data_IF_797476803559
#
_entry.id   IF_797476803559
#
_cell.length_a   1.000
_cell.length_b   1.000
_cell.length_c   1.000
_cell.angle_alpha   90.00
_cell.angle_beta   90.00
_cell.angle_gamma   90.00
#
_symmetry.space_group_name_H-M   'P 1'
#
loop_
_entity.id
_entity.type
_entity.pdbx_description
1 polymer ?
#
# COMPACT_ATOMS: atom_id res chain seq x y z
N UNK A 1 11.86 -11.27 -13.21
CA UNK A 1 11.36 -11.80 -11.86
C UNK A 1 11.10 -13.24 -12.11
N UNK A 2 11.46 -14.10 -11.64
CA UNK A 2 11.52 -15.81 -11.18
C UNK A 2 10.94 -16.06 -9.92
N UNK A 3 9.91 -16.23 -10.19
CA UNK A 3 9.57 -16.82 -8.63
C UNK A 3 8.31 -18.21 -8.97
N UNK A 4 8.91 -19.22 -7.90
CA UNK A 4 8.52 -20.62 -7.76
C UNK A 4 7.63 -20.46 -6.69
N UNK A 5 6.45 -20.63 -6.66
CA UNK A 5 5.36 -21.27 -5.49
C UNK A 5 5.20 -22.67 -5.07
N UNK A 6 5.34 -23.36 -4.15
CA UNK A 6 4.83 -24.51 -4.02
C UNK A 6 3.51 -24.66 -3.08
N UNK A 7 3.04 -25.67 -3.47
CA UNK A 7 1.86 -25.96 -2.44
C UNK A 7 1.97 -28.02 -2.20
N UNK A 8 1.56 -27.98 -0.67
CA UNK A 8 1.52 -29.50 -0.72
C UNK A 8 -0.38 -29.25 -0.21
N UNK A 9 -0.69 -30.38 -0.99
CA UNK A 9 -2.23 -30.43 -1.07
C UNK A 9 -2.71 -31.41 0.41
N UNK A 10 -3.46 -30.28 0.60
CA UNK A 10 -4.01 -31.31 1.91
C UNK A 10 -5.42 -32.07 2.01
N UNK A 11 -5.72 -32.67 3.15
CA UNK A 11 -7.17 -33.22 2.39
C UNK A 11 -8.35 -31.96 2.06
N UNK A 12 -8.13 -31.03 2.85
CA UNK A 12 -9.15 -29.69 2.19
C UNK A 12 -9.38 -29.54 1.06
N UNK A 13 -8.15 -29.57 0.27
CA UNK A 13 -7.86 -28.98 -1.68
C UNK A 13 -8.07 -30.64 -1.93
N UNK A 14 -8.77 -31.93 -1.51
CA UNK A 14 -8.60 -33.05 -2.59
C UNK A 14 -9.83 -33.16 -3.03
N UNK A 15 -9.62 -33.85 -4.84
CA UNK A 15 -10.75 -33.42 -5.30
C UNK A 15 -10.97 -31.94 -6.17
N UNK A 16 -10.94 -31.04 -5.55
CA UNK A 16 -10.35 -29.55 -6.61
C UNK A 16 -9.70 -29.41 -7.79
N UNK A 17 -10.40 -28.48 -8.12
CA UNK A 17 -9.50 -28.27 -9.68
C UNK A 17 -8.49 -27.26 -9.32
N UNK A 18 -7.21 -27.95 -10.14
CA UNK A 18 -6.11 -26.59 -9.67
C UNK A 18 -6.38 -25.11 -9.85
N UNK A 19 -7.35 -24.82 -10.62
CA UNK A 19 -7.58 -22.96 -10.85
C UNK A 19 -8.74 -22.80 -9.53
N UNK A 20 -10.03 -23.77 -9.28
CA UNK A 20 -10.42 -24.07 -8.36
C UNK A 20 -9.34 -23.59 -6.68
N UNK A 21 -8.43 -24.42 -6.50
CA UNK A 21 -7.32 -23.90 -5.62
C UNK A 21 -6.69 -22.80 -5.38
N UNK A 22 -5.93 -22.31 -6.85
CA UNK A 22 -5.62 -21.35 -6.67
C UNK A 22 -6.19 -20.31 -6.32
N UNK A 23 -8.16 -20.13 -7.31
CA UNK A 23 -8.81 -19.16 -6.36
C UNK A 23 -8.91 -18.91 -4.95
N UNK A 24 -8.73 -20.19 -4.42
CA UNK A 24 -8.89 -20.31 -2.90
C UNK A 24 -7.74 -19.42 -2.48
N UNK A 25 -6.68 -20.01 -2.79
CA UNK A 25 -4.96 -18.94 -2.39
C UNK A 25 -4.99 -17.58 -3.06
N UNK A 26 -6.49 -16.63 -3.07
CA UNK A 26 -5.93 -15.78 -3.62
C UNK A 26 -5.60 -15.07 -5.08
N UNK A 27 -5.45 -16.07 -5.86
CA UNK A 27 -5.37 -15.80 -7.63
C UNK A 27 -6.07 -15.06 -7.90
N UNK A 28 -6.17 -14.18 -8.65
CA UNK A 28 -7.31 -13.43 -9.34
C UNK A 28 -7.91 -14.32 -11.13
N UNK A 29 -9.21 -13.67 -11.58
CA UNK A 29 -8.87 -14.62 -12.82
C UNK A 29 -7.78 -14.16 -14.05
N UNK A 30 -7.15 -13.02 -13.92
CA UNK A 30 -6.50 -12.83 -14.46
C UNK A 30 -5.32 -13.29 -14.31
N UNK A 31 -4.97 -13.61 -12.89
CA UNK A 31 -3.50 -14.39 -13.09
C UNK A 31 -3.39 -15.76 -13.27
N UNK A 32 -4.71 -16.61 -13.08
CA UNK A 32 -4.87 -17.74 -13.67
C UNK A 32 -4.81 -17.99 -15.39
N UNK A 33 -5.70 -16.81 -16.12
CA UNK A 33 -5.72 -17.07 -17.40
C UNK A 33 -4.08 -16.22 -17.99
N UNK A 34 -2.83 -15.38 -17.33
CA UNK A 34 -2.01 -15.40 -17.65
C UNK A 34 -0.98 -16.59 -17.12
N UNK A 35 -1.36 -17.53 -16.00
CA UNK A 35 -0.22 -18.40 -16.23
C UNK A 35 -1.19 -19.78 -17.26
N UNK A 36 -2.11 -19.82 -17.57
CA UNK A 36 -2.20 -20.51 -18.79
C UNK A 36 -1.43 -21.06 -19.79
N UNK A 37 -0.97 -19.20 -20.62
CA UNK A 37 -0.35 -19.01 -21.19
C UNK A 37 0.91 -19.38 -21.26
N UNK A 38 1.56 -19.59 -20.13
CA UNK A 38 2.88 -19.46 -20.05
C UNK A 38 3.19 -20.59 -19.94
N UNK A 39 3.85 -21.86 -20.37
CA UNK A 39 4.25 -22.95 -20.76
C UNK A 39 5.39 -23.39 -19.09
N UNK A 40 4.81 -24.63 -18.85
CA UNK A 40 5.44 -24.87 -17.48
C UNK A 40 4.95 -24.08 -16.07
N UNK A 41 4.30 -23.12 -16.44
CA UNK A 41 3.79 -22.59 -15.00
C UNK A 41 3.25 -22.77 -14.05
N UNK A 42 2.64 -24.53 -14.31
CA UNK A 42 1.66 -25.19 -13.23
C UNK A 42 2.45 -26.61 -13.40
N UNK A 43 2.72 -26.99 -13.07
CA UNK A 43 3.62 -28.52 -12.61
C UNK A 43 3.15 -29.25 -11.19
N UNK A 44 2.02 -30.44 -11.77
CA UNK A 44 1.70 -31.27 -10.65
C UNK A 44 2.97 -32.45 -10.36
N UNK A 45 3.45 -32.82 -9.18
CA UNK A 45 4.55 -33.48 -9.25
C UNK A 45 5.55 -33.65 -9.87
N UNK A 46 6.00 -32.45 -10.13
CA UNK A 46 7.07 -31.93 -11.61
C UNK A 46 6.39 -32.36 -12.95
N UNK A 47 5.21 -32.21 -13.04
CA UNK A 47 4.28 -32.71 -14.41
C UNK A 47 3.20 -31.51 -15.02
N UNK A 48 4.00 -31.22 -16.17
CA UNK A 48 2.58 -30.03 -16.59
C UNK A 48 1.60 -30.64 -16.50
N UNK A 49 0.59 -29.46 -16.13
CA UNK A 49 -0.85 -29.61 -15.80
C UNK A 49 -1.59 -28.72 -15.90
N UNK A 50 -2.56 -29.07 -16.67
CA UNK A 50 -4.34 -28.21 -16.59
C UNK A 50 -4.82 -27.94 -15.67
N UNK A 51 -4.97 -26.41 -16.01
CA UNK A 51 -5.72 -25.88 -14.68
C UNK A 51 -7.04 -26.87 -14.22
N UNK A 52 -7.81 -27.11 -15.08
CA UNK A 52 -8.77 -28.46 -15.25
C UNK A 52 -8.40 -29.17 -14.25
N UNK A 53 -7.64 -29.95 -14.10
CA UNK A 53 -7.23 -31.36 -13.22
C UNK A 53 -7.03 -31.46 -12.20
N UNK A 54 -7.48 -32.27 -11.53
CA UNK A 54 -8.10 -32.69 -9.85
C UNK A 54 -6.82 -32.67 -9.34
N UNK A 55 -6.47 -31.81 -8.20
CA UNK A 55 -5.79 -32.48 -6.97
C UNK A 55 -6.10 -33.69 -6.30
N UNK A 56 -4.99 -34.42 -5.93
CA UNK A 56 -5.31 -35.12 -4.50
C UNK A 56 -4.59 -35.21 -3.25
N UNK A 57 -5.09 -35.30 -2.14
CA UNK A 57 -4.16 -35.50 -0.87
C UNK A 57 -3.06 -35.67 -1.01
N UNK A 58 -1.88 -35.28 -1.05
CA UNK A 58 -0.31 -35.47 -0.67
C UNK A 58 0.32 -35.12 -2.21
N UNK A 59 -0.34 -34.81 -3.08
CA UNK A 59 0.80 -34.21 -4.76
C UNK A 59 0.82 -32.71 -3.65
N UNK A 60 2.19 -32.02 -4.83
CA UNK A 60 2.95 -31.33 -4.47
C UNK A 60 2.39 -30.19 -6.22
N UNK A 61 1.36 -29.15 -6.03
CA UNK A 61 1.75 -28.51 -6.90
C UNK A 61 2.35 -27.15 -6.71
N UNK A 62 2.68 -27.32 -8.04
CA UNK A 62 4.47 -26.23 -8.32
C UNK A 62 3.50 -24.80 -9.24
N UNK A 63 3.96 -23.43 -8.86
CA UNK A 63 3.30 -22.42 -9.68
C UNK A 63 4.82 -21.67 -10.10
N UNK A 64 5.32 -21.72 -11.24
CA UNK A 64 6.50 -20.82 -11.96
C UNK A 64 5.53 -19.67 -12.32
N UNK A 65 6.46 -18.58 -11.78
CA UNK A 65 6.02 -17.21 -12.55
C UNK A 65 7.37 -16.25 -12.86
N UNK A 66 7.17 -16.25 -14.39
CA UNK A 66 7.97 -15.30 -14.78
C UNK A 66 7.75 -13.91 -15.30
N UNK A 67 8.55 -12.77 -14.93
CA UNK A 67 8.04 -11.61 -15.68
C UNK A 67 9.42 -11.25 -16.16
N UNK A 68 9.63 -11.31 -17.46
CA UNK A 68 11.06 -10.53 -18.30
C UNK A 68 11.03 -9.01 -18.22
N UNK A 69 9.60 -8.52 -18.46
CA UNK A 69 9.96 -7.45 -18.63
C UNK A 69 10.11 -6.32 -17.29
N UNK A 70 10.49 -5.42 -17.42
CA UNK A 70 10.59 -4.17 -16.74
C UNK A 70 8.93 -3.05 -17.32
N UNK A 71 8.37 -2.37 -16.46
CA UNK A 71 7.42 -1.47 -16.34
C UNK A 71 7.99 -0.35 -17.83
N UNK A 72 7.42 -0.31 -18.80
CA UNK A 72 8.00 -0.06 -19.28
C UNK A 72 8.33 1.99 -19.55
N UNK A 73 7.15 2.60 -19.05
CA UNK A 73 6.97 4.00 -18.64
C UNK A 73 7.61 4.55 -17.94
N UNK A 74 8.54 3.67 -16.53
CA UNK A 74 9.08 4.37 -15.41
C UNK A 74 10.59 4.32 -15.65
N UNK A 75 11.46 5.41 -15.97
CA UNK A 75 12.99 5.57 -16.23
C UNK A 75 13.49 5.29 -14.78
N UNK A 76 14.43 4.36 -14.72
CA UNK A 76 15.22 4.05 -13.66
C UNK A 76 16.09 5.28 -13.36
N UNK A 77 15.80 5.92 -12.02
CA UNK A 77 16.41 6.83 -11.38
C UNK A 77 16.97 6.54 -10.19
N UNK A 78 18.59 7.30 -9.81
CA UNK A 78 19.32 7.09 -8.27
C UNK A 78 18.06 8.01 -7.19
N UNK A 79 17.54 7.23 -6.74
CA UNK A 79 17.16 7.91 -5.15
C UNK A 79 17.01 7.42 -4.19
N UNK A 80 17.14 8.54 -3.32
CA UNK A 80 17.58 7.81 -1.80
C UNK A 80 16.20 6.63 -1.23
N UNK A 81 16.25 5.01 -1.51
CA UNK A 81 15.48 4.67 -0.78
C UNK A 81 15.54 4.07 0.48
N UNK A 82 14.70 4.26 1.07
CA UNK A 82 14.70 3.38 3.02
C UNK A 82 13.68 2.04 3.11
N UNK A 83 14.17 0.91 2.65
CA UNK A 83 13.88 -0.34 2.29
C UNK A 83 14.06 -0.83 4.16
N UNK A 84 12.50 -1.29 4.41
CA UNK A 84 12.76 -1.70 5.81
C UNK A 84 12.38 -3.26 5.99
N UNK A 85 12.07 -3.96 4.70
CA UNK A 85 11.90 -5.49 3.94
C UNK A 85 11.61 -5.51 2.93
N UNK A 86 12.28 -6.86 2.71
CA UNK A 86 12.40 -7.48 1.04
C UNK A 86 12.27 -8.79 1.70
N UNK A 87 11.74 -9.42 0.44
CA UNK A 87 11.78 -10.95 0.21
C UNK A 87 11.61 -11.73 -0.95
N UNK A 88 11.13 -12.65 -1.79
CA UNK A 88 11.14 -12.94 -2.98
C UNK A 88 9.65 -12.20 -3.50
N UNK A 89 8.64 -11.93 -2.61
CA UNK A 89 7.29 -12.14 -2.75
C UNK A 89 6.93 -10.51 -2.29
N UNK A 90 7.51 -9.57 -1.76
CA UNK A 90 7.48 -8.04 -1.28
C UNK A 90 8.00 -7.46 -0.74
N UNK A 91 7.95 -6.07 -0.78
CA UNK A 91 9.18 -5.33 -0.19
C UNK A 91 8.40 -3.94 0.17
N UNK A 92 8.50 -3.58 1.61
CA UNK A 92 7.92 -2.77 2.25
C UNK A 92 9.18 -1.66 2.59
N UNK A 93 8.51 -0.44 2.19
CA UNK A 93 9.80 1.01 1.79
C UNK A 93 8.89 2.10 3.18
N UNK A 94 10.29 2.49 3.81
CA UNK A 94 9.47 3.89 4.26
C UNK A 94 10.17 5.04 3.50
N UNK A 95 8.76 5.61 2.87
CA UNK A 95 9.04 6.87 2.02
C UNK A 95 9.44 8.34 2.38
N UNK A 96 10.20 8.88 1.81
CA UNK A 96 10.30 9.95 2.27
C UNK A 96 8.94 11.01 1.78
N UNK A 97 8.60 12.48 2.59
CA UNK A 97 7.96 12.97 2.27
C UNK A 97 8.74 13.80 1.03
N UNK A 98 7.69 14.63 -0.06
CA UNK A 98 8.39 15.05 -1.49
C UNK A 98 8.73 14.24 -2.46
N UNK A 99 8.02 12.87 -2.37
CA UNK A 99 8.56 11.53 -3.01
C UNK A 99 7.09 11.52 -3.54
N UNK A 100 6.45 11.38 -4.68
CA UNK A 100 5.30 10.81 -4.89
C UNK A 100 5.32 9.34 -5.41
N UNK A 101 4.65 8.23 -5.64
CA UNK A 101 4.82 6.79 -5.43
C UNK A 101 4.70 6.79 -7.38
N UNK A 102 4.30 7.30 -7.66
CA UNK A 102 4.12 6.99 -9.14
C UNK A 102 4.68 8.51 -10.12
N UNK A 103 5.13 8.13 -11.27
CA UNK A 103 5.60 9.48 -12.24
C UNK A 103 4.58 9.90 -12.41
N UNK A 104 4.48 11.60 -12.48
CA UNK A 104 3.26 12.35 -12.62
C UNK A 104 3.98 13.66 -13.65
N UNK A 105 3.17 14.43 -14.35
CA UNK A 105 3.53 15.39 -15.18
C UNK A 105 4.75 16.41 -14.70
N UNK A 106 4.48 16.76 -13.25
CA UNK A 106 5.80 17.45 -12.62
C UNK A 106 6.94 16.59 -11.80
N UNK A 107 6.87 15.43 -11.73
CA UNK A 107 7.06 14.11 -11.09
C UNK A 107 8.09 13.24 -11.61
N UNK A 108 8.11 13.54 -12.98
CA UNK A 108 8.46 12.01 -13.91
C UNK A 108 9.67 11.38 -13.52
N UNK A 109 10.50 12.12 -12.70
CA UNK A 109 11.83 11.61 -12.48
C UNK A 109 12.62 10.74 -10.86
N UNK A 110 11.39 11.54 -10.15
CA UNK A 110 11.52 11.45 -8.91
C UNK A 110 10.41 10.98 -7.91
N UNK A 111 9.67 9.81 -8.38
CA UNK A 111 8.93 8.82 -7.40
C UNK A 111 9.79 7.76 -7.02
N UNK A 112 8.99 7.43 -5.87
CA UNK A 112 9.47 6.00 -5.47
C UNK A 112 9.45 4.83 -6.69
N UNK A 113 8.47 5.09 -7.81
CA UNK A 113 8.79 3.97 -8.75
C UNK A 113 9.92 4.11 -9.29
N UNK A 114 10.18 5.37 -9.69
CA UNK A 114 11.79 5.37 -10.29
C UNK A 114 12.57 5.12 -9.54
N UNK A 115 13.12 5.43 -8.62
CA UNK A 115 13.98 4.68 -7.12
C UNK A 115 13.69 3.30 -7.34
N UNK A 116 13.25 2.27 -7.18
CA UNK A 116 12.62 0.92 -7.34
C UNK A 116 13.23 0.38 -8.54
N UNK A 117 12.44 1.21 -9.60
CA UNK A 117 13.27 0.74 -10.94
C UNK A 117 14.84 0.70 -11.08
N UNK A 118 15.61 1.66 -10.74
CA UNK A 118 16.83 1.51 -11.11
C UNK A 118 17.21 0.61 -9.70
N UNK A 119 16.84 0.51 -8.38
CA UNK A 119 17.36 -0.59 -7.51
C UNK A 119 17.29 -2.29 -7.88
N UNK A 120 16.45 -2.16 -9.09
CA UNK A 120 16.50 -3.52 -9.22
C UNK A 120 17.14 -3.51 -10.61
N UNK A 121 17.19 -2.41 -11.74
CA UNK A 121 18.19 -2.47 -12.38
C UNK A 121 19.53 -2.61 -12.66
N UNK A 122 19.95 -1.93 -11.67
CA UNK A 122 21.36 -2.17 -10.59
C UNK A 122 21.65 -3.66 -9.90
N UNK A 123 20.56 -4.45 -9.64
CA UNK A 123 20.85 -6.20 -9.77
C UNK A 123 20.79 -6.42 -10.98
N UNK A 124 20.37 -6.41 -12.37
CA UNK A 124 19.59 -6.80 -13.19
C UNK A 124 19.05 -7.45 -13.57
N UNK A 125 17.46 -7.36 -12.86
CA UNK A 125 15.91 -7.60 -12.24
C UNK A 125 15.58 -7.16 -13.26
N UNK A 126 14.93 -7.65 -14.06
CA UNK A 126 13.83 -7.12 -14.35
C UNK A 126 12.82 -6.65 -13.31
N UNK A 127 11.74 -5.52 -13.18
CA UNK A 127 11.01 -4.82 -12.25
C UNK A 127 9.61 -4.44 -12.95
N UNK A 128 8.62 -5.15 -12.74
CA UNK A 128 7.40 -4.06 -12.71
C UNK A 128 6.67 -4.21 -11.47
N UNK A 129 6.56 -2.14 -11.23
CA UNK A 129 6.28 -1.47 -10.16
C UNK A 129 4.52 -2.05 -9.79
N UNK A 130 4.60 -2.20 -8.88
CA UNK A 130 3.05 -2.34 -8.41
C UNK A 130 2.87 -1.85 -6.55
N UNK A 131 2.64 -0.96 -6.48
CA UNK A 131 2.37 -0.11 -5.10
C UNK A 131 0.71 -0.21 -4.76
N UNK A 132 0.47 -1.12 -3.95
CA UNK A 132 -0.75 -1.53 -3.48
C UNK A 132 -1.72 -0.37 -2.35
N UNK A 133 -0.58 -0.04 -1.70
CA UNK A 133 -1.73 1.34 -1.32
C UNK A 133 -0.64 2.29 -1.78
N UNK A 134 -1.47 3.77 -1.76
CA UNK A 134 -0.73 5.29 -2.21
C UNK A 134 -1.08 6.05 -1.21
N UNK A 135 0.67 6.73 -1.00
CA UNK A 135 0.68 7.78 -0.18
C UNK A 135 0.52 9.00 -1.23
N UNK A 136 0.00 10.08 -0.58
CA UNK A 136 0.56 11.67 -1.31
C UNK A 136 2.03 12.02 -0.97
N UNK A 137 2.38 12.41 -2.09
CA UNK A 137 4.09 13.06 -2.28
C UNK A 137 4.36 13.58 -1.14
N UNK A 138 4.09 13.95 -0.13
CA UNK A 138 4.28 15.17 0.90
C UNK A 138 4.12 14.06 2.16
N UNK A 139 2.92 12.94 2.27
CA UNK A 139 3.00 11.92 3.11
C UNK A 139 4.42 11.06 3.26
N UNK A 140 4.91 10.85 4.46
CA UNK A 140 6.33 9.88 4.64
C UNK A 140 5.42 9.11 5.29
N UNK A 141 6.23 7.82 5.15
CA UNK A 141 6.21 6.50 6.07
C UNK A 141 5.63 5.48 5.26
N UNK A 142 5.14 4.56 5.90
CA UNK A 142 5.10 2.26 5.59
C UNK A 142 4.33 2.61 4.27
N UNK A 143 4.94 1.60 2.93
CA UNK A 143 3.91 1.29 2.20
C UNK A 143 4.96 -0.09 1.56
N UNK A 144 3.79 -0.86 1.26
CA UNK A 144 4.20 -2.05 0.91
C UNK A 144 3.81 -2.29 -1.12
N UNK A 145 5.03 -3.07 -1.33
CA UNK A 145 4.64 -2.56 -2.85
C UNK A 145 4.84 -4.78 -3.22
N UNK A 146 4.21 -5.27 -3.95
CA UNK A 146 4.07 -6.54 -4.45
C UNK A 146 5.61 -6.47 -5.64
N UNK A 147 6.24 -7.57 -5.79
CA UNK A 147 7.07 -7.82 -6.47
C UNK A 147 7.09 -8.80 -7.70
N UNK A 148 5.74 -9.34 -7.74
CA UNK A 148 4.83 -10.09 -9.02
C UNK A 148 3.25 -10.10 -8.70
N UNK A 149 3.05 -10.47 -9.95
CA UNK A 149 1.55 -10.42 -10.51
C UNK A 149 0.70 -11.02 -9.18
N UNK A 150 1.21 -12.15 -8.42
CA UNK A 150 -0.12 -12.71 -7.77
C UNK A 150 0.40 -12.26 -6.36
N UNK A 151 1.39 -12.11 -5.70
CA UNK A 151 1.43 -11.11 -4.35
C UNK A 151 0.62 -10.33 -4.66
N UNK A 152 0.68 -8.98 -5.66
CA UNK A 152 0.12 -7.91 -5.96
C UNK A 152 -1.48 -8.09 -5.91
N UNK A 153 -1.98 -9.44 -6.33
CA UNK A 153 -3.54 -9.32 -6.73
C UNK A 153 -4.31 -10.23 -5.23
N UNK A 154 -3.34 -10.90 -4.50
CA UNK A 154 -3.42 -11.10 -3.29
C UNK A 154 -3.99 -9.74 -2.02
N UNK A 155 -2.63 -8.99 -2.37
CA UNK A 155 -2.89 -7.72 -1.68
C UNK A 155 -3.83 -6.33 -2.05
N UNK A 156 -3.94 -6.27 -2.96
CA UNK A 156 -4.71 -5.81 -3.35
C UNK A 156 -6.35 -6.08 -3.08
N UNK A 157 -6.83 -7.54 -3.05
CA UNK A 157 -7.99 -7.94 -2.45
C UNK A 157 -7.76 -8.13 -0.93
N UNK A 158 -6.83 -8.18 0.07
CA UNK A 158 -6.85 -7.95 1.07
C UNK A 158 -7.23 -6.55 1.25
N UNK A 159 -6.66 -5.23 0.49
CA UNK A 159 -6.42 -4.11 0.66
C UNK A 159 -8.31 -3.74 0.86
N UNK A 160 -8.89 -4.51 -0.81
CA UNK A 160 -10.34 -4.55 -0.94
C UNK A 160 -11.42 -4.94 0.60
N UNK A 161 -11.07 -5.87 1.27
CA UNK A 161 -11.50 -6.59 2.15
C UNK A 161 -10.99 -5.91 3.61
N UNK A 162 -9.87 -4.49 3.49
CA UNK A 162 -9.95 -4.12 5.32
C UNK A 162 -8.90 -4.81 5.98
N UNK A 163 -7.71 -5.78 5.32
CA UNK A 163 -7.61 -6.85 5.99
C UNK A 163 -5.40 -6.24 6.14
N UNK A 164 -5.39 -4.94 5.31
CA UNK A 164 -4.35 -4.62 5.34
C UNK A 164 -4.76 -3.13 6.35
N UNK A 165 -3.75 -3.25 7.84
CA UNK A 165 -4.50 -2.32 8.48
C UNK A 165 -3.22 -1.16 8.47
N UNK A 166 -3.80 -0.34 8.55
CA UNK A 166 -2.65 0.95 8.42
C UNK A 166 -3.30 2.06 9.58
N UNK A 167 -1.94 2.45 9.96
CA UNK A 167 -2.17 3.17 11.25
C UNK A 167 -0.97 4.48 10.56
N UNK A 168 -1.52 5.70 10.96
CA UNK A 168 -0.78 7.06 10.61
C UNK A 168 -0.83 7.59 11.77
N UNK A 169 0.50 8.47 12.27
CA UNK A 169 0.66 9.99 13.41
C UNK A 169 0.27 11.21 12.35
N UNK A 170 -0.33 11.90 13.07
CA UNK A 170 -0.36 13.52 12.55
C UNK A 170 0.01 13.86 13.21
N UNK A 171 -0.15 15.69 13.13
CA UNK A 171 0.15 16.68 13.96
C UNK A 171 -0.88 17.83 13.36
N UNK A 172 -1.75 18.30 14.93
CA UNK A 172 -2.76 19.36 14.58
C UNK A 172 -2.72 20.51 15.72
N UNK A 173 -2.55 21.81 15.10
CA UNK A 173 -2.83 22.90 16.78
C UNK A 173 -3.69 22.42 17.10
N UNK A 174 -3.35 22.79 18.74
CA UNK A 174 -4.81 22.94 19.51
C UNK A 174 -4.85 21.38 20.33
N UNK A 175 -5.89 21.56 21.50
CA UNK A 175 -6.21 20.64 21.55
C UNK A 175 -7.56 19.98 21.10
N UNK A 176 -7.49 18.43 20.52
CA UNK A 176 -8.86 17.76 19.82
C UNK A 176 -9.89 17.69 20.41
N UNK A 177 -10.92 18.28 20.93
CA UNK A 177 -12.13 17.60 21.83
C UNK A 177 -13.13 16.99 20.59
N UNK A 178 -13.77 16.18 20.61
CA UNK A 178 -13.30 15.12 21.68
C UNK A 178 -11.86 14.56 21.61
N UNK A 179 -10.89 13.69 22.27
CA UNK A 179 -9.77 13.35 22.47
C UNK A 179 -9.91 12.09 21.72
N UNK A 180 -11.09 11.45 21.21
CA UNK A 180 -11.23 10.33 19.94
C UNK A 180 -12.60 10.08 19.93
N UNK A 181 -12.75 9.72 18.19
CA UNK A 181 -13.66 9.44 17.80
C UNK A 181 -13.96 8.97 16.70
N UNK A 182 -14.79 9.06 16.30
CA UNK A 182 -14.96 8.58 13.99
C UNK A 182 -15.54 9.48 13.88
N UNK A 183 -15.10 9.66 12.64
CA UNK A 183 -15.43 10.76 11.23
C UNK A 183 -15.71 10.15 9.82
N UNK A 184 -17.26 9.60 10.10
CA UNK A 184 -18.02 8.90 8.92
C UNK A 184 -18.79 10.08 8.12
N UNK A 185 -17.82 10.25 6.79
CA UNK A 185 -18.19 12.09 6.26
C UNK A 185 -17.33 11.54 4.72
N UNK A 186 -18.67 11.55 3.84
CA UNK A 186 -18.53 10.85 2.08
C UNK A 186 -17.52 12.02 1.79
N UNK A 187 -16.41 12.05 0.54
CA UNK A 187 -15.27 12.73 0.03
C UNK A 187 -15.75 12.90 -1.50
N UNK A 188 -15.62 13.93 -1.46
CA UNK A 188 -15.50 14.45 -3.45
C UNK A 188 -14.64 15.26 -4.02
N UNK A 189 -14.71 15.29 -5.17
CA UNK A 189 -13.61 16.37 -5.81
C UNK A 189 -14.43 17.97 -5.19
N UNK A 190 -13.66 18.96 -5.53
CA UNK A 190 -14.01 20.18 -5.36
C UNK A 190 -14.27 20.81 -6.84
N UNK A 191 -15.49 21.25 -7.00
CA UNK A 191 -15.14 21.39 -8.72
C UNK A 191 -14.40 22.52 -9.02
N UNK A 192 -13.73 23.24 -8.33
CA UNK A 192 -12.73 24.19 -8.70
C UNK A 192 -11.43 23.73 -8.90
N UNK A 193 -10.76 22.40 -8.58
CA UNK A 193 -9.60 22.12 -8.12
C UNK A 193 -9.71 20.11 -9.06
N UNK A 194 -8.78 20.06 -9.68
CA UNK A 194 -8.48 18.69 -10.14
C UNK A 194 -7.95 17.77 -8.65
N UNK A 195 -7.13 18.63 -7.51
CA UNK A 195 -6.40 17.83 -6.65
C UNK A 195 -7.22 18.19 -4.99
N UNK A 196 -8.03 18.88 -5.08
CA UNK A 196 -8.92 19.03 -3.86
C UNK A 196 -9.84 18.29 -3.47
N UNK A 197 -10.10 18.04 -2.32
CA UNK A 197 -11.39 17.13 -2.07
C UNK A 197 -11.67 17.86 -0.81
N UNK A 198 -13.26 17.73 -0.57
CA UNK A 198 -13.96 18.14 0.19
C UNK A 198 -15.26 17.06 0.88
N UNK A 199 -15.71 17.16 2.04
CA UNK A 199 -16.98 16.30 2.97
C UNK A 199 -18.04 17.49 1.77
N UNK A 200 -18.70 15.81 1.19
CA UNK A 200 -20.31 16.06 0.59
C UNK A 200 -20.56 15.06 0.28
N UNK A 201 -22.02 15.50 1.61
CA UNK A 201 -23.11 14.47 1.79
C UNK A 201 -24.19 13.76 0.75
N UNK A 202 -23.88 14.94 -0.23
CA UNK A 202 -24.98 14.14 -1.62
C UNK A 202 -24.18 13.56 -3.08
N UNK A 203 -22.86 13.58 -3.19
CA UNK A 203 -21.92 13.38 -4.19
C UNK A 203 -21.10 12.41 -3.88
N UNK A 204 -20.78 12.73 -2.61
CA UNK A 204 -19.65 11.99 -2.04
C UNK A 204 -19.32 10.38 -2.20
N UNK A 205 -17.94 9.65 -1.81
CA UNK A 205 -17.83 8.51 -1.83
C UNK A 205 -17.26 8.35 -0.26
N UNK A 206 -18.06 6.81 -0.11
CA UNK A 206 -18.00 6.96 1.58
C UNK A 206 -16.72 6.87 1.99
N UNK A 207 -16.13 7.70 2.89
CA UNK A 207 -14.86 7.78 3.73
C UNK A 207 -15.07 7.55 5.26
N UNK A 208 -14.32 7.25 6.01
CA UNK A 208 -14.24 6.44 7.66
C UNK A 208 -12.85 6.48 7.54
N UNK A 209 -12.61 7.73 9.09
CA UNK A 209 -11.57 7.82 9.89
C UNK A 209 -11.84 7.51 11.11
N UNK A 210 -11.06 6.65 11.46
CA UNK A 210 -11.06 6.81 13.48
C UNK A 210 -9.79 7.42 13.90
N UNK A 211 -9.94 8.10 14.97
CA UNK A 211 -9.05 9.20 15.70
C UNK A 211 -8.60 9.03 16.69
N UNK A 212 -7.57 9.25 17.40
CA UNK A 212 -7.21 9.15 18.93
C UNK A 212 -6.19 10.32 19.31
N UNK A 213 -6.09 10.88 20.03
CA UNK A 213 -4.87 11.87 20.31
C UNK A 213 -4.01 10.53 21.44
N UNK A 214 -2.92 10.94 20.81
CA UNK A 214 -1.80 10.35 21.92
C UNK A 214 -0.93 10.68 22.38
N UNK A 215 -0.68 12.12 22.10
CA UNK A 215 -0.13 13.02 23.18
C UNK A 215 0.03 14.86 22.99
N UNK A 216 -0.11 15.55 24.00
CA UNK A 216 -0.22 16.67 23.52
C UNK A 216 0.73 17.42 24.55
N UNK A 217 1.56 18.62 23.65
CA UNK A 217 2.66 18.90 23.89
C UNK A 217 2.80 20.31 23.04
N UNK A 218 3.46 21.35 23.30
CA UNK A 218 3.68 22.29 23.09
C UNK A 218 2.27 23.22 22.41
N UNK A 219 1.14 23.65 22.81
CA UNK A 219 0.25 23.86 21.93
C UNK A 219 -0.48 22.72 20.50
N UNK A 220 0.10 21.85 20.92
CA UNK A 220 -0.34 20.94 19.55
C UNK A 220 -0.55 19.73 19.96
N UNK A 221 -1.22 18.82 18.99
CA UNK A 221 -2.21 17.37 19.39
C UNK A 221 -1.33 16.47 18.78
N UNK A 222 -0.56 15.30 18.90
CA UNK A 222 -0.02 14.17 18.25
C UNK A 222 -1.47 13.23 17.78
N UNK A 223 -2.02 13.26 16.79
CA UNK A 223 -3.15 12.03 16.60
C UNK A 223 -2.76 10.62 15.53
N UNK A 224 -3.26 9.53 16.23
CA UNK A 224 -3.48 8.42 15.70
C UNK A 224 -4.69 8.33 15.13
N UNK A 225 -4.48 7.80 13.64
CA UNK A 225 -5.77 7.86 12.97
C UNK A 225 -5.36 6.63 12.37
N UNK A 226 -6.78 5.26 12.28
CA UNK A 226 -6.60 4.50 11.47
C UNK A 226 -8.21 4.80 10.10
N UNK A 227 -7.62 3.75 8.67
CA UNK A 227 -8.72 4.33 8.04
C UNK A 227 -9.29 2.91 7.76
N UNK A 228 -10.62 2.88 7.80
CA UNK A 228 -11.53 1.77 7.21
C UNK A 228 -11.71 1.75 5.74
N UNK A 229 -11.77 3.38 5.02
CA UNK A 229 -11.29 3.52 3.80
C UNK A 229 -10.07 4.53 3.11
N UNK A 230 -9.98 4.78 2.12
CA UNK A 230 -8.71 4.97 1.67
C UNK A 230 -8.35 5.92 0.32
N UNK A 231 -9.73 7.02 0.46
CA UNK A 231 -10.05 8.29 -0.58
C UNK A 231 -8.69 8.70 -0.19
N UNK A 232 -7.96 9.76 -1.73
CA UNK A 232 -7.45 10.99 -1.27
C UNK A 232 -7.82 12.05 -1.13
N UNK A 233 -6.66 12.39 -0.10
CA UNK A 233 -6.38 13.18 0.96
C UNK A 233 -6.98 12.88 2.21
N UNK A 234 -7.66 11.64 2.35
CA UNK A 234 -8.58 11.54 3.37
C UNK A 234 -8.46 12.08 4.77
N UNK A 235 -7.33 11.48 5.68
CA UNK A 235 -7.05 12.44 6.59
C UNK A 235 -7.22 13.60 6.79
N UNK A 236 -6.32 14.03 5.96
CA UNK A 236 -6.35 15.60 5.62
C UNK A 236 -7.89 16.46 5.68
N UNK A 237 -8.63 15.98 5.01
CA UNK A 237 -9.65 16.63 4.44
C UNK A 237 -11.05 16.46 6.13
N UNK A 238 -11.23 15.07 6.39
CA UNK A 238 -11.48 14.52 8.13
C UNK A 238 -11.02 15.40 9.19
N UNK A 239 -9.83 15.56 9.28
CA UNK A 239 -9.47 16.34 10.27
C UNK A 239 -9.51 18.02 9.76
N UNK A 240 -9.58 18.20 8.70
CA UNK A 240 -9.68 19.59 8.15
C UNK A 240 -11.53 19.84 8.77
N UNK A 241 -12.45 18.67 8.46
CA UNK A 241 -13.68 18.79 8.44
C UNK A 241 -14.14 18.98 10.28
N UNK A 242 -13.54 18.38 11.12
CA UNK A 242 -13.66 18.12 12.42
C UNK A 242 -12.75 19.61 13.24
N UNK A 243 -12.62 20.64 12.59
CA UNK A 243 -11.93 21.67 12.57
C UNK A 243 -10.48 22.00 13.50
N UNK A 244 -9.66 20.77 13.46
CA UNK A 244 -8.31 20.70 13.08
C UNK A 244 -7.54 19.79 12.24
N UNK A 245 -7.45 21.14 11.35
CA UNK A 245 -6.19 20.43 10.04
C UNK A 245 -4.90 20.39 10.20
N UNK A 246 -4.42 19.46 9.35
CA UNK A 246 -3.06 19.21 9.43
C UNK A 246 -2.20 20.60 9.55
N UNK A 247 -1.07 20.45 10.58
CA UNK A 247 0.45 21.73 10.27
C UNK A 247 0.80 21.59 9.08
N UNK A 248 0.70 22.54 8.58
CA UNK A 248 1.90 22.57 7.64
C UNK A 248 0.81 21.76 5.68
N UNK A 249 -0.58 21.93 6.23
CA UNK A 249 -1.08 21.42 4.65
C UNK A 249 -1.23 22.26 3.75
N UNK A 250 -0.49 22.54 2.83
CA UNK A 250 -0.45 23.53 2.05
C UNK A 250 -2.37 24.17 1.20
N UNK A 251 -2.50 22.39 0.89
CA UNK A 251 -4.01 22.66 1.03
C UNK A 251 -5.15 22.54 1.49
N UNK A 252 -4.81 22.36 3.03
CA UNK A 252 -5.83 22.61 3.61
C UNK A 252 -5.86 23.27 5.12
N UNK A 253 -4.87 23.47 5.20
CA UNK A 253 -4.30 24.61 6.59
C UNK A 253 -3.20 25.13 5.76
N UNK A 254 -2.55 26.49 5.15
CA UNK A 254 -1.35 26.82 4.76
C UNK A 254 -0.46 27.54 5.51
N UNK A 255 -0.68 26.75 7.10
CA UNK A 255 -0.19 27.70 7.90
C UNK A 255 1.63 27.08 7.92
N UNK A 256 2.54 27.55 6.71
CA UNK A 256 3.90 26.97 6.93
C UNK A 256 4.84 27.16 8.45
N UNK A 257 4.16 27.80 9.41
CA UNK A 257 4.94 28.24 10.63
C UNK A 257 5.89 27.35 11.29
N UNK A 258 5.77 25.94 10.88
CA UNK A 258 6.46 25.32 11.98
C UNK A 258 6.97 23.43 10.65
N UNK A 259 6.30 23.44 9.35
CA UNK A 259 6.35 22.52 8.63
C UNK A 259 6.09 22.82 7.27
N UNK A 260 6.86 22.45 6.44
CA UNK A 260 6.41 22.76 4.92
C UNK A 260 6.02 21.71 4.25
N UNK A 261 5.35 21.36 5.23
CA UNK A 261 4.33 19.67 4.36
C UNK A 261 3.50 19.18 5.12
N UNK A 262 2.22 18.61 4.59
CA UNK A 262 1.37 18.41 5.89
C UNK A 262 1.62 17.01 6.93
N UNK A 263 2.08 17.67 7.94
CA UNK A 263 2.67 16.60 9.30
C UNK A 263 1.58 15.64 9.64
N UNK A 264 1.77 14.29 8.45
CA UNK A 264 1.40 13.35 8.23
C UNK A 264 2.30 12.17 8.04
N UNK A 265 2.17 11.16 8.77
CA UNK A 265 3.32 9.97 8.60
C UNK A 265 2.13 8.27 8.92
N UNK A 266 2.93 7.52 7.80
CA UNK A 266 1.61 5.91 7.70
C UNK A 266 3.40 5.71 8.44
N UNK A 267 2.58 5.54 10.13
CA UNK A 267 3.81 5.12 10.77
C UNK A 267 4.09 3.33 10.92
N UNK A 268 2.65 2.65 11.01
CA UNK A 268 2.62 1.29 11.41
C UNK A 268 1.59 0.45 10.04
N UNK A 269 2.20 -0.08 9.58
CA UNK A 269 1.60 -1.12 8.75
C UNK A 269 1.78 -3.00 9.39
N UNK A 270 0.53 -3.11 9.10
CA UNK A 270 -0.15 -4.61 9.40
C UNK A 270 -0.71 -5.47 8.66
N UNK A 271 -0.12 -6.70 8.25
CA UNK A 271 -0.80 -7.38 6.58
C UNK A 271 -0.32 -9.40 7.02
N UNK A 272 -1.17 -9.73 6.43
CA UNK A 272 -1.13 -11.38 6.52
C UNK A 272 -0.33 -11.68 5.29
N UNK A 273 0.91 -12.28 5.07
CA UNK A 273 1.97 -12.14 4.15
C UNK A 273 1.33 -12.64 3.25
N UNK A 274 1.34 -12.28 1.63
CA UNK A 274 0.69 -12.60 0.57
C UNK A 274 0.86 -14.37 0.34
N UNK A 275 2.03 -14.75 0.47
CA UNK A 275 2.34 -16.17 0.11
C UNK A 275 2.61 -17.41 1.52
N UNK A 276 3.37 -16.67 2.12
CA UNK A 276 3.41 -17.89 3.30
C UNK A 276 2.64 -17.32 3.97
N UNK A 277 1.63 -16.71 4.30
CA UNK A 277 0.28 -16.52 5.55
C UNK A 277 0.75 -16.56 6.46
N UNK A 278 2.05 -15.62 7.00
CA UNK A 278 2.66 -15.56 8.23
C UNK A 278 2.23 -13.72 8.63
N UNK A 279 1.58 -13.26 10.17
CA UNK A 279 1.55 -12.18 9.91
C UNK A 279 2.62 -11.04 10.35
N UNK A 280 2.39 -10.06 9.82
CA UNK A 280 3.71 -9.03 9.50
C UNK A 280 3.26 -7.75 9.97
N UNK A 281 4.14 -7.03 10.52
CA UNK A 281 4.14 -6.21 11.29
C UNK A 281 5.30 -5.13 11.45
N UNK A 282 4.86 -3.90 10.43
CA UNK A 282 6.05 -2.75 10.15
C UNK A 282 5.77 -1.38 10.89
N UNK A 283 6.81 -0.67 11.43
CA UNK A 283 7.14 0.30 12.10
C UNK A 283 7.81 0.97 11.83
N UNK A 284 7.47 2.72 11.37
CA UNK A 284 8.45 3.52 10.96
C UNK A 284 8.50 4.60 12.12
N UNK A 285 9.81 5.07 12.24
CA UNK A 285 9.94 6.19 13.28
C UNK A 285 8.93 7.46 12.69
N UNK A 286 8.55 8.64 14.30
CA UNK A 286 8.27 9.61 13.33
C UNK A 286 8.88 10.36 13.00
N UNK A 287 9.35 11.60 11.40
CA UNK A 287 10.27 11.96 11.10
C UNK A 287 10.82 12.76 12.13
N UNK A 288 12.09 13.95 11.80
CA UNK A 288 12.64 14.49 12.63
C UNK A 288 11.32 16.22 12.54
N UNK A 289 11.44 16.44 11.47
CA UNK A 289 10.48 17.30 11.56
C UNK A 289 8.97 17.68 11.85
N UNK A 290 8.46 16.26 11.87
CA UNK A 290 7.21 15.80 12.77
C UNK A 290 7.67 15.92 14.44
N UNK A 291 9.05 15.39 15.02
CA UNK A 291 9.25 15.34 15.95
C UNK A 291 9.47 16.55 16.57
N UNK A 292 10.48 17.53 15.58
CA UNK A 292 10.60 19.02 16.25
C UNK A 292 9.30 20.09 16.28
N UNK A 293 8.06 20.16 15.75
CA UNK A 293 6.99 20.72 16.56
C UNK A 293 6.43 20.15 17.44
N UNK A 294 6.75 19.04 18.25
CA UNK A 294 6.46 18.30 19.79
C UNK A 294 7.67 18.87 21.05
N UNK A 295 8.94 19.43 20.47
CA UNK A 295 9.91 19.76 21.02
C UNK A 295 9.69 21.27 21.84
#
# INVERSE_FOLDING_TARGET
MDRTIKYQITEEADGLRIEQFLRHQGYSYQNITQLKKMPESILKNGVWEYMRSLLATGDILTVHIQENESSPNIPPVELPLSIIYEDEDILVVNKPAGMPIHPSLNNYENSLANGLMWYYTEQGKPFIFRCTNRLDRDTSGLTVIAKHLISSSILSSMGARHEIKREYLAIVRGSVTPPSGTIDAPLARTGSSMIERKVDFKHGERAVTHYKVVEEKNGHSLVSLILETGRTHQIRVHMQYLGFPLVGDYLYNPDMEYIHRQALHSWKLSFIHPITREPMEFTAELPKDMKNILI
#
